data_IF_290095250505
#
_entry.id   IF_290095250505
#
_cell.length_a   1.000
_cell.length_b   1.000
_cell.length_c   1.000
_cell.angle_alpha   90.00
_cell.angle_beta   90.00
_cell.angle_gamma   90.00
#
_symmetry.space_group_name_H-M   'P 1'
#
loop_
_entity.id
_entity.type
_entity.pdbx_description
1 polymer ?
#
# COMPACT_ATOMS: atom_id res chain seq x y z
N UNK A 1 2.72 21.61 33.19
CA UNK A 1 3.78 20.38 32.44
C UNK A 1 2.47 19.85 31.66
N UNK A 2 3.07 20.05 30.57
CA UNK A 2 2.46 19.50 29.53
C UNK A 2 3.45 18.35 29.22
N UNK A 3 2.84 17.25 29.02
CA UNK A 3 3.80 16.14 28.55
C UNK A 3 4.06 15.81 27.39
N UNK A 4 4.30 16.59 26.51
CA UNK A 4 4.55 15.91 25.08
C UNK A 4 4.94 14.73 25.38
N UNK A 5 3.80 14.00 25.50
CA UNK A 5 4.08 12.59 24.97
C UNK A 5 4.37 12.21 23.80
N UNK A 6 5.94 12.19 22.97
CA UNK A 6 5.97 11.89 22.34
C UNK A 6 5.91 10.37 22.17
N UNK A 7 5.02 10.04 21.82
CA UNK A 7 4.75 8.92 21.89
C UNK A 7 6.32 7.93 21.41
N UNK A 8 7.29 7.70 21.48
CA UNK A 8 8.18 7.16 21.12
C UNK A 8 7.81 6.49 19.55
N UNK A 9 7.67 6.94 18.98
CA UNK A 9 7.92 5.90 17.59
C UNK A 9 8.66 4.31 18.00
N UNK A 10 7.77 3.65 18.55
CA UNK A 10 7.87 2.55 18.74
C UNK A 10 8.85 1.74 17.63
N UNK A 11 10.40 2.13 17.62
CA UNK A 11 11.27 1.60 16.79
C UNK A 11 11.02 -0.25 16.97
N UNK A 12 9.89 -0.73 16.23
CA UNK A 12 9.88 -1.76 15.91
C UNK A 12 10.92 -2.47 15.64
N UNK A 13 11.55 -3.74 16.54
CA UNK A 13 12.43 -3.89 16.58
C UNK A 13 13.34 -4.47 14.94
N UNK A 14 12.06 -5.19 14.30
CA UNK A 14 12.75 -5.20 12.93
C UNK A 14 11.66 -4.19 11.72
N UNK A 15 12.61 -3.18 11.15
CA UNK A 15 11.78 -2.06 10.29
C UNK A 15 11.73 -3.54 9.04
N UNK A 16 10.31 -3.40 9.09
CA UNK A 16 9.42 -3.42 7.35
C UNK A 16 9.14 -3.12 6.69
N UNK A 17 9.30 -2.72 5.85
CA UNK A 17 8.36 -2.83 4.53
C UNK A 17 7.75 -3.47 3.84
N UNK A 18 6.89 -3.38 3.11
CA UNK A 18 6.07 -4.20 2.91
C UNK A 18 4.79 -3.93 1.65
N UNK A 19 3.83 -4.48 0.79
CA UNK A 19 2.53 -4.12 0.33
C UNK A 19 1.78 -4.71 0.92
N UNK A 20 0.54 -4.13 1.62
CA UNK A 20 -0.44 -4.18 2.55
C UNK A 20 -2.05 -4.35 1.48
N UNK A 21 -2.92 -5.49 1.84
CA UNK A 21 -3.97 -5.47 1.41
C UNK A 21 -5.34 -5.52 2.87
N UNK A 22 -6.61 -4.59 2.43
CA UNK A 22 -7.73 -5.19 3.16
C UNK A 22 -8.73 -5.59 2.34
N UNK A 23 -9.61 -6.40 2.42
CA UNK A 23 -11.25 -6.52 2.11
C UNK A 23 -12.13 -6.25 3.03
N UNK A 24 -13.02 -5.79 2.48
CA UNK A 24 -14.45 -5.29 3.33
C UNK A 24 -15.57 -5.09 2.46
N UNK A 25 -16.48 -6.10 2.64
CA UNK A 25 -17.71 -6.30 2.33
C UNK A 25 -18.70 -5.27 1.75
N UNK A 26 -19.48 -5.38 0.83
CA UNK A 26 -20.43 -4.19 0.64
C UNK A 26 -21.07 -3.11 1.75
N UNK A 27 -20.92 -3.23 3.09
CA UNK A 27 -21.02 -3.17 4.40
C UNK A 27 -20.11 -2.19 5.32
N UNK A 28 -19.02 -2.34 4.32
CA UNK A 28 -17.54 -2.01 4.35
C UNK A 28 -17.12 -2.43 5.79
N UNK A 29 -17.77 -3.88 6.25
CA UNK A 29 -17.18 -4.45 7.15
C UNK A 29 -16.15 -5.58 6.66
N UNK A 30 -14.51 -5.40 7.18
CA UNK A 30 -13.43 -6.26 6.85
C UNK A 30 -13.75 -7.39 7.28
N UNK A 31 -13.05 -8.10 6.53
CA UNK A 31 -13.24 -9.80 6.39
C UNK A 31 -11.94 -10.28 6.11
N UNK A 32 -11.04 -9.84 5.78
CA UNK A 32 -9.35 -10.04 5.13
C UNK A 32 -9.01 -9.37 5.19
N UNK A 33 -7.22 -9.29 5.64
CA UNK A 33 -6.26 -8.78 5.29
C UNK A 33 -4.90 -9.41 5.60
N UNK A 34 -4.25 -8.83 4.63
CA UNK A 34 -2.66 -9.55 4.60
C UNK A 34 -1.94 -8.35 4.27
N UNK A 35 -0.40 -9.22 4.23
CA UNK A 35 1.20 -8.05 3.69
C UNK A 35 1.62 -9.00 3.23
N UNK A 36 3.03 -8.70 2.19
CA UNK A 36 3.92 -8.88 1.49
C UNK A 36 4.81 -8.10 2.05
N UNK A 37 5.70 -8.89 2.61
CA UNK A 37 6.83 -8.55 3.07
C UNK A 37 8.16 -8.39 2.77
N UNK A 38 8.49 -7.24 2.21
CA UNK A 38 9.98 -7.14 1.73
C UNK A 38 10.69 -7.95 2.40
N UNK A 39 11.91 -9.03 1.28
CA UNK A 39 12.94 -9.63 1.99
C UNK A 39 14.31 -9.24 2.10
N UNK A 40 14.49 -9.32 3.65
CA UNK A 40 16.26 -8.31 3.85
C UNK A 40 17.47 -9.00 2.89
N UNK A 41 16.95 -9.83 1.35
CA UNK A 41 17.43 -9.52 0.27
C UNK A 41 17.64 -8.95 -0.65
N UNK A 42 16.51 -7.98 -0.58
CA UNK A 42 16.33 -7.38 -1.37
C UNK A 42 17.20 -5.67 -1.26
N UNK A 43 18.25 -5.91 -0.57
CA UNK A 43 19.54 -5.18 -0.16
C UNK A 43 20.22 -4.44 -1.41
N UNK A 44 19.57 -3.19 -2.26
CA UNK A 44 20.61 -2.96 -3.35
C UNK A 44 19.95 -3.67 -4.29
N UNK A 45 18.80 -4.08 -4.22
CA UNK A 45 18.31 -4.90 -5.75
C UNK A 45 17.11 -4.70 -5.74
N UNK A 46 16.21 -5.13 -6.64
CA UNK A 46 14.75 -5.10 -7.28
C UNK A 46 13.90 -6.32 -6.51
N UNK A 47 12.97 -6.21 -5.67
CA UNK A 47 12.25 -7.49 -6.04
C UNK A 47 11.01 -6.70 -5.52
N UNK A 48 10.23 -8.38 -6.19
CA UNK A 48 8.90 -8.32 -6.59
C UNK A 48 7.45 -8.54 -5.89
N UNK A 49 6.76 -7.52 -5.15
CA UNK A 49 6.00 -8.23 -3.73
C UNK A 49 4.60 -8.38 -4.47
N UNK A 50 4.19 -10.36 -4.93
CA UNK A 50 3.11 -10.46 -5.83
C UNK A 50 2.45 -11.36 -4.21
N UNK A 51 0.90 -10.50 -4.52
CA UNK A 51 -0.23 -10.83 -3.58
C UNK A 51 -1.30 -11.66 -4.57
N UNK A 52 -1.73 -12.66 -4.38
CA UNK A 52 -3.03 -13.43 -5.11
C UNK A 52 -4.29 -13.73 -4.39
N UNK A 53 -5.31 -12.53 -4.65
CA UNK A 53 -6.65 -12.55 -3.93
C UNK A 53 -7.39 -13.13 -4.73
N UNK A 54 -8.65 -14.14 -3.47
CA UNK A 54 -9.92 -14.89 -4.05
C UNK A 54 -10.56 -14.06 -3.59
N UNK A 55 -11.17 -13.18 -4.25
CA UNK A 55 -12.52 -12.30 -3.68
C UNK A 55 -13.73 -13.02 -3.52
N UNK A 56 -14.06 -13.10 -1.85
CA UNK A 56 -15.38 -14.09 -1.71
C UNK A 56 -16.37 -12.83 -1.62
N UNK A 57 -16.53 -12.01 -1.68
CA UNK A 57 -17.92 -11.33 -1.40
C UNK A 57 -17.02 -9.42 -2.45
N UNK A 58 -18.79 -9.21 -2.72
CA UNK A 58 -18.32 -7.76 -3.23
C UNK A 58 -18.69 -7.00 -2.25
N UNK A 59 -18.02 -6.01 -2.51
CA UNK A 59 -17.22 -4.54 -1.75
C UNK A 59 -15.64 -3.90 -2.02
N UNK A 60 -14.97 -3.46 -1.16
CA UNK A 60 -14.21 -2.69 -1.34
C UNK A 60 -12.43 -3.81 -0.97
N UNK A 61 -11.64 -3.44 -2.16
CA UNK A 61 -10.15 -3.24 -1.28
C UNK A 61 -9.51 -2.32 -1.40
N UNK A 62 -8.88 -2.24 -0.19
CA UNK A 62 -7.62 -1.08 0.12
C UNK A 62 -6.28 -1.89 -0.24
N UNK A 63 -5.35 -1.37 -0.80
CA UNK A 63 -4.27 -1.94 -0.96
C UNK A 63 -3.55 -0.77 -0.86
N UNK A 64 -1.91 -1.09 0.08
CA UNK A 64 -1.27 0.46 0.30
C UNK A 64 0.31 -0.25 0.13
N UNK A 65 0.94 0.99 0.25
CA UNK A 65 2.37 -0.02 0.33
C UNK A 65 3.46 1.24 1.94
N UNK A 66 3.78 0.34 2.58
CA UNK A 66 4.33 0.85 3.64
C UNK A 66 5.95 0.62 3.87
N UNK A 67 6.49 1.87 4.47
CA UNK A 67 7.95 1.57 4.71
C UNK A 67 7.56 2.04 6.12
N UNK A 68 7.77 1.31 7.71
CA UNK A 68 7.58 1.17 8.93
C UNK A 68 9.22 1.71 9.50
N UNK A 69 10.04 1.85 8.37
CA UNK A 69 11.92 1.80 8.74
C UNK A 69 12.16 3.47 8.35
N UNK A 70 13.39 3.68 9.29
CA UNK A 70 14.00 4.74 9.18
C UNK A 70 14.65 4.46 7.38
N UNK A 71 15.08 3.38 6.96
CA UNK A 71 16.02 3.23 5.66
C UNK A 71 14.99 3.65 4.80
N UNK A 72 15.49 4.25 3.61
CA UNK A 72 14.74 4.55 2.70
C UNK A 72 14.72 3.25 1.78
N UNK A 73 13.43 3.23 1.31
CA UNK A 73 12.66 2.31 0.54
C UNK A 73 11.81 2.41 -0.61
N UNK A 74 12.31 2.01 -1.80
CA UNK A 74 11.41 2.74 -2.75
C UNK A 74 10.90 2.06 -3.76
N UNK A 75 9.49 1.98 -3.84
CA UNK A 75 8.28 1.61 -4.50
C UNK A 75 8.53 2.07 -5.97
N UNK A 76 8.33 0.68 -6.74
CA UNK A 76 7.93 1.47 -8.14
C UNK A 76 6.95 0.14 -8.89
N UNK A 77 6.34 0.64 -10.07
CA UNK A 77 5.68 -0.41 -11.29
C UNK A 77 4.55 -1.27 -9.90
N UNK A 78 4.24 -0.35 -9.55
CA UNK A 78 2.99 -1.05 -8.68
C UNK A 78 0.99 -0.89 -9.09
N UNK A 79 0.99 -2.44 -9.46
CA UNK A 79 0.06 -2.94 -10.08
C UNK A 79 -1.16 -3.51 -9.46
N UNK A 80 -2.52 -3.13 -10.40
CA UNK A 80 -3.58 -4.43 -9.72
C UNK A 80 -4.05 -4.79 -11.12
N UNK A 81 -4.07 -6.02 -10.60
CA UNK A 81 -4.93 -6.61 -12.14
C UNK A 81 -5.91 -7.77 -11.67
N UNK A 82 -7.01 -7.83 -12.61
CA UNK A 82 -8.21 -8.17 -11.78
C UNK A 82 -9.31 -8.97 -12.88
N UNK A 83 -9.95 -9.87 -12.92
CA UNK A 83 -10.57 -10.67 -13.96
C UNK A 83 -12.03 -10.27 -13.92
N UNK A 84 -12.09 -9.53 -12.81
CA UNK A 84 -13.71 -9.06 -12.57
C UNK A 84 -13.54 -7.48 -12.65
N UNK A 85 -14.61 -7.00 -12.69
CA UNK A 85 -14.96 -5.33 -12.54
C UNK A 85 -14.71 -5.03 -11.35
N UNK A 86 -13.62 -3.88 -11.71
CA UNK A 86 -12.91 -2.97 -10.53
C UNK A 86 -12.72 -1.70 -10.68
N UNK A 87 -13.57 -0.73 -9.53
CA UNK A 87 -13.56 1.11 -9.74
C UNK A 87 -12.16 1.13 -9.17
N UNK A 88 -10.92 1.71 -9.80
CA UNK A 88 -10.23 2.31 -9.29
C UNK A 88 -9.97 4.05 -8.81
N UNK A 89 -9.92 3.52 -7.72
CA UNK A 89 -9.76 5.12 -6.64
C UNK A 89 -8.15 5.25 -6.11
N UNK A 90 -7.32 6.10 -6.78
CA UNK A 90 -6.21 6.51 -5.35
C UNK A 90 -6.54 7.24 -4.88
N UNK A 91 -5.80 6.75 -3.83
CA UNK A 91 -5.65 8.29 -2.55
C UNK A 91 -4.39 8.11 -1.75
N UNK A 92 -3.90 9.26 -2.09
CA UNK A 92 -2.48 9.79 -1.35
C UNK A 92 -2.92 9.95 -0.03
N UNK A 93 -2.02 9.46 1.03
CA UNK A 93 -2.23 9.28 2.36
C UNK A 93 -1.21 10.95 3.30
N UNK A 94 -1.61 11.79 3.61
CA UNK A 94 -1.37 13.07 4.01
C UNK A 94 -0.22 12.82 4.84
N UNK A 95 0.99 13.27 4.78
CA UNK A 95 2.05 13.34 5.52
C UNK A 95 1.54 14.58 6.74
N UNK A 96 1.60 14.04 8.01
CA UNK A 96 1.06 14.98 9.39
C UNK A 96 1.41 16.87 9.45
N UNK A 97 2.79 16.75 8.02
CA UNK A 97 4.14 17.95 8.30
C UNK A 97 4.02 19.01 7.60
N UNK A 98 3.03 19.01 6.42
CA UNK A 98 3.37 20.11 5.94
C UNK A 98 1.85 20.37 4.81
N UNK A 99 1.61 22.11 4.76
CA UNK A 99 0.58 22.67 4.39
C UNK A 99 -0.53 22.32 3.14
N UNK A 100 -0.93 22.15 3.61
CA UNK A 100 -2.50 21.49 2.44
C UNK A 100 -2.17 22.16 1.34
N UNK A 101 -1.64 22.78 0.60
CA UNK A 101 -1.75 23.54 -0.57
C UNK A 101 -0.74 23.08 -1.76
N UNK A 102 0.52 22.94 -0.93
CA UNK A 102 1.42 22.33 -2.33
C UNK A 102 2.04 21.16 -2.06
N UNK A 103 2.33 20.07 -2.16
CA UNK A 103 3.11 18.67 -1.57
C UNK A 103 2.26 17.32 -2.24
N UNK A 104 3.28 17.05 -3.57
CA UNK A 104 3.08 15.89 -3.80
C UNK A 104 4.19 15.43 -3.05
N UNK A 105 3.62 14.14 -1.91
CA UNK A 105 4.55 13.94 -0.61
C UNK A 105 5.63 13.17 -1.13
N UNK A 106 6.05 12.70 -2.44
CA UNK A 106 7.10 11.85 -2.49
C UNK A 106 8.14 12.16 -3.37
N UNK A 107 7.68 12.79 -4.86
CA UNK A 107 8.52 13.56 -6.03
C UNK A 107 8.25 12.65 -6.81
N UNK A 108 6.81 11.62 -6.51
CA UNK A 108 6.35 10.38 -7.66
C UNK A 108 5.18 11.42 -8.54
N UNK A 109 5.74 11.33 -9.41
CA UNK A 109 4.39 12.06 -10.50
C UNK A 109 3.93 10.41 -10.80
N UNK A 110 3.37 9.92 -10.06
CA UNK A 110 2.04 8.71 -10.15
C UNK A 110 1.31 8.93 -11.48
N UNK A 111 2.13 8.93 -12.41
CA UNK A 111 0.95 8.55 -13.92
C UNK A 111 -0.21 7.45 -13.34
N UNK A 112 -1.64 7.35 -13.01
CA UNK A 112 -2.02 6.78 -12.76
C UNK A 112 -1.99 5.32 -12.64
N UNK A 113 -2.42 4.59 -11.74
CA UNK A 113 -2.47 3.37 -12.15
C UNK A 113 -2.84 2.71 -12.96
N UNK A 114 -1.85 1.67 -13.78
CA UNK A 114 -2.24 1.47 -14.97
C UNK A 114 -2.72 0.22 -14.83
N UNK A 115 -4.29 0.29 -15.01
CA UNK A 115 -5.37 -0.57 -15.26
C UNK A 115 -5.23 -1.38 -16.17
N UNK A 116 -5.30 -3.21 -16.43
CA UNK A 116 -5.12 -3.85 -17.40
C UNK A 116 -6.01 -4.95 -17.38
N UNK A 117 -6.93 -4.93 -17.91
CA UNK A 117 -7.85 -5.31 -17.93
C UNK A 117 -7.41 -6.91 -18.46
N UNK A 118 -7.02 -8.20 -17.86
CA UNK A 118 -6.89 -9.47 -18.67
C UNK A 118 -8.06 -10.13 -18.61
N UNK A 119 -8.11 -10.08 -20.57
CA UNK A 119 -8.72 -10.85 -21.19
C UNK A 119 -7.80 -12.60 -21.53
N UNK A 120 -8.20 -13.33 -20.18
CA UNK A 120 -8.18 -14.81 -20.35
C UNK A 120 -8.59 -15.60 -21.81
N UNK A 121 -7.74 -15.45 -22.67
CA UNK A 121 -8.42 -16.21 -24.09
C UNK A 121 -7.81 -17.91 -23.77
N UNK A 122 -9.15 -18.32 -23.97
CA UNK A 122 -9.15 -19.58 -23.89
C UNK A 122 -8.92 -20.24 -25.55
#
# INVERSE_FOLDING_TARGET
MIALVISEVQQKPVPEAYMGYALYDSDSVLYEQGKVVLSKEARNKHEELIQKLAIKKDGYIETYLVNETIENVWFDQFQIMSTGPLIVQETHGACPDERSDIGNPWGVDLSGLGYQYGEDRA
#
